data_IF_514355412015
#
_entry.id   IF_514355412015
#
_cell.length_a   1.000
_cell.length_b   1.000
_cell.length_c   1.000
_cell.angle_alpha   90.00
_cell.angle_beta   90.00
_cell.angle_gamma   90.00
#
_symmetry.space_group_name_H-M   'P 1'
#
loop_
_entity.id
_entity.type
_entity.pdbx_description
1 polymer ?
#
# COMPACT_ATOMS: atom_id res chain seq x y z
N UNK A 1 7.47 -7.87 29.64
CA UNK A 1 8.09 -7.56 28.11
C UNK A 1 6.93 -7.95 27.19
N UNK A 2 6.97 -9.14 27.39
CA UNK A 2 6.60 -9.46 25.87
C UNK A 2 5.01 -8.85 25.25
N UNK A 3 4.02 -8.34 26.27
CA UNK A 3 3.04 -7.35 25.68
C UNK A 3 2.94 -6.33 25.51
N UNK A 4 3.47 -5.65 25.29
CA UNK A 4 3.92 -4.06 24.66
C UNK A 4 4.29 -4.38 23.13
N UNK A 5 4.99 -5.39 23.00
CA UNK A 5 5.79 -5.28 21.52
C UNK A 5 4.57 -5.96 20.95
N UNK A 6 3.66 -7.25 21.29
CA UNK A 6 2.48 -7.89 20.69
C UNK A 6 1.35 -6.41 20.40
N UNK A 7 1.27 -5.54 21.42
CA UNK A 7 -0.18 -4.74 21.23
C UNK A 7 0.56 -3.64 19.98
N UNK A 8 1.58 -3.29 19.87
CA UNK A 8 2.45 -2.34 18.99
C UNK A 8 2.31 -2.81 17.94
N UNK A 9 2.78 -4.12 17.74
CA UNK A 9 2.43 -5.55 15.96
C UNK A 9 0.59 -4.97 15.52
N UNK A 10 -0.27 -4.96 16.41
CA UNK A 10 -1.70 -4.87 16.49
C UNK A 10 -2.24 -3.57 16.30
N UNK A 11 -1.89 -2.82 16.68
CA UNK A 11 -1.71 -1.15 16.39
C UNK A 11 -1.70 -0.67 15.31
N UNK A 12 -0.49 -1.38 14.83
CA UNK A 12 0.41 -0.81 13.77
C UNK A 12 -0.51 -1.45 12.39
N UNK A 13 -0.72 -3.20 12.54
CA UNK A 13 -1.08 -3.39 11.83
C UNK A 13 -2.45 -3.11 11.55
N UNK A 14 -3.28 -2.60 12.43
CA UNK A 14 -5.02 -1.42 12.36
C UNK A 14 -4.60 -0.62 11.18
N UNK A 15 -3.38 0.15 11.19
CA UNK A 15 -3.26 1.18 10.58
C UNK A 15 -2.60 1.03 9.10
N UNK A 16 -2.61 -0.41 8.79
CA UNK A 16 -1.91 -0.68 7.57
C UNK A 16 -3.19 -0.82 7.17
N UNK A 17 -4.31 -1.90 7.84
CA UNK A 17 -5.86 -2.25 7.22
C UNK A 17 -6.62 -0.79 6.87
N UNK A 18 -6.26 -0.08 7.64
CA UNK A 18 -7.43 1.25 7.66
C UNK A 18 -6.81 2.10 6.47
N UNK A 19 -5.67 2.26 6.02
CA UNK A 19 -5.03 3.02 4.94
C UNK A 19 -5.34 2.05 3.63
N UNK A 20 -5.36 0.70 3.86
CA UNK A 20 -5.65 -0.02 2.04
C UNK A 20 -7.67 -0.06 2.13
N UNK A 21 -8.46 0.19 2.98
CA UNK A 21 -9.82 0.14 2.85
C UNK A 21 -10.59 0.51 1.52
N UNK A 22 -9.77 1.77 1.17
CA UNK A 22 -10.19 2.30 -0.45
C UNK A 22 -10.12 0.84 -1.31
N UNK A 23 -9.03 0.10 -1.15
CA UNK A 23 -8.97 -0.80 -1.85
C UNK A 23 -9.07 -2.33 -1.65
N UNK A 24 -9.75 -2.47 -0.06
CA UNK A 24 -10.04 -3.84 0.30
C UNK A 24 -10.88 -4.61 -0.54
N UNK A 25 -12.03 -4.26 -1.16
CA UNK A 25 -12.49 -4.98 -2.18
C UNK A 25 -11.57 -5.65 -3.23
N UNK A 26 -10.77 -5.20 -3.55
CA UNK A 26 -9.87 -5.17 -4.60
C UNK A 26 -9.07 -6.19 -4.23
N UNK A 27 -8.26 -6.43 -2.67
CA UNK A 27 -7.35 -7.09 -2.37
C UNK A 27 -7.96 -8.63 -1.94
N UNK A 28 -9.63 -8.27 -1.69
CA UNK A 28 -10.24 -9.60 -1.24
C UNK A 28 -10.88 -10.68 -2.76
N UNK A 29 -10.59 -10.23 -3.70
CA UNK A 29 -11.11 -10.48 -5.11
C UNK A 29 -10.15 -11.78 -5.99
N UNK A 30 -10.30 -12.70 -5.64
CA UNK A 30 -9.00 -13.66 -6.25
C UNK A 30 -9.06 -13.72 -7.52
N UNK A 31 -9.65 -13.04 -7.85
CA UNK A 31 -9.75 -13.38 -9.80
C UNK A 31 -9.03 -12.03 -9.97
N UNK A 32 -8.53 -10.88 -9.37
CA UNK A 32 -7.07 -10.36 -9.63
C UNK A 32 -6.29 -10.73 -9.17
N UNK A 33 -5.54 -10.37 -10.36
CA UNK A 33 -3.70 -10.60 -10.57
C UNK A 33 -2.67 -9.68 -9.77
N UNK A 34 -3.11 -8.13 -10.20
CA UNK A 34 -2.53 -7.49 -9.86
C UNK A 34 -3.30 -5.98 -9.85
N UNK A 35 -3.00 -5.06 -8.62
CA UNK A 35 -3.89 -4.00 -8.35
C UNK A 35 -2.29 -2.69 -8.30
N UNK A 36 -2.39 -1.75 -9.12
CA UNK A 36 -0.82 -0.73 -9.29
C UNK A 36 -2.22 0.65 -9.44
N UNK A 37 -1.04 1.25 -8.56
CA UNK A 37 -1.07 3.00 -8.30
C UNK A 37 -0.38 3.71 -8.99
N UNK A 38 0.08 4.24 -10.11
CA UNK A 38 0.39 5.29 -10.85
C UNK A 38 0.68 6.03 -10.90
N UNK A 39 -0.91 6.89 -10.43
CA UNK A 39 -0.89 8.39 -10.05
C UNK A 39 -1.84 8.41 -9.20
N UNK A 40 -1.96 9.69 -8.28
CA UNK A 40 -3.29 9.98 -7.12
C UNK A 40 -4.25 9.91 -7.99
N UNK A 41 -5.78 9.58 -7.53
CA UNK A 41 -6.85 9.23 -7.41
C UNK A 41 -7.09 8.06 -8.60
N UNK A 42 -6.00 7.08 -9.12
CA UNK A 42 -6.55 6.08 -9.40
C UNK A 42 -5.86 5.08 -9.20
N UNK A 43 -6.98 3.88 -8.97
CA UNK A 43 -6.59 2.41 -9.48
C UNK A 43 -6.72 1.55 -10.72
N UNK A 44 -5.58 0.88 -10.94
CA UNK A 44 -5.70 -0.23 -12.19
C UNK A 44 -5.36 -1.60 -11.99
N UNK A 45 -6.78 -2.20 -12.32
CA UNK A 45 -6.56 -3.70 -11.18
C UNK A 45 -6.61 -4.63 -13.14
N UNK A 46 -6.33 -5.98 -12.54
CA UNK A 46 -5.77 -6.80 -13.54
C UNK A 46 -6.06 -7.99 -13.23
N UNK A 47 -6.88 -8.51 -14.04
CA UNK A 47 -7.61 -9.58 -13.66
C UNK A 47 -8.03 -10.84 -15.14
N UNK A 48 -8.52 -11.81 -15.31
CA UNK A 48 -8.86 -12.26 -16.32
C UNK A 48 -9.27 -11.88 -17.59
N UNK A 49 -10.36 -10.50 -17.31
CA UNK A 49 -10.47 -9.80 -18.55
C UNK A 49 -10.04 -8.78 -19.10
N UNK A 50 -8.26 -8.80 -18.91
CA UNK A 50 -7.29 -7.81 -18.64
C UNK A 50 -7.49 -6.06 -18.15
N UNK A 51 -7.25 -5.50 -18.23
CA UNK A 51 -6.81 -4.31 -17.32
C UNK A 51 -8.00 -3.36 -17.35
N UNK A 52 -8.31 -2.41 -16.10
CA UNK A 52 -9.30 -1.88 -16.04
C UNK A 52 -8.99 -0.68 -15.10
N UNK A 53 -9.13 0.75 -15.27
CA UNK A 53 -9.01 1.32 -14.26
C UNK A 53 -10.23 2.35 -13.40
N UNK A 54 -10.09 2.58 -12.79
CA UNK A 54 -11.07 3.04 -11.15
C UNK A 54 -10.92 4.07 -11.13
N UNK A 55 -11.78 5.12 -10.94
CA UNK A 55 -11.06 6.50 -10.19
C UNK A 55 -11.67 6.21 -8.01
N UNK A 56 -10.31 6.86 -7.48
CA UNK A 56 -10.23 6.22 -6.42
C UNK A 56 -10.21 7.64 -5.09
N UNK A 57 -11.04 8.55 -4.95
CA UNK A 57 -10.72 9.66 -5.06
C UNK A 57 -10.02 9.25 -3.15
N UNK A 58 -10.42 9.19 -2.28
CA UNK A 58 -9.26 8.82 -1.21
C UNK A 58 -7.60 8.91 -1.08
N UNK A 59 -7.39 8.43 -2.85
CA UNK A 59 -6.06 7.92 -2.79
C UNK A 59 -5.34 9.84 -3.75
N UNK A 60 -5.50 10.66 -2.75
CA UNK A 60 -4.58 11.66 -3.15
C UNK A 60 -3.02 11.71 -2.41
N UNK A 61 -2.19 12.08 -3.35
CA UNK A 61 -0.84 12.02 -2.94
C UNK A 61 -0.32 11.89 -2.02
N UNK A 62 -0.98 12.72 -1.35
CA UNK A 62 -0.69 12.96 0.46
C UNK A 62 -1.11 11.24 1.37
N UNK A 63 -1.97 11.01 1.10
CA UNK A 63 -3.26 9.69 1.83
C UNK A 63 -1.49 8.47 0.67
N UNK A 64 -1.42 8.51 -0.34
CA UNK A 64 -0.61 7.49 -0.64
C UNK A 64 1.32 7.40 -0.18
N UNK A 65 1.80 8.41 0.17
CA UNK A 65 2.69 9.03 0.77
C UNK A 65 2.24 8.30 2.26
N UNK A 66 1.53 8.68 2.62
CA UNK A 66 1.50 8.49 4.21
C UNK A 66 0.84 6.37 4.21
N UNK A 67 0.28 5.77 3.58
CA UNK A 67 0.30 4.86 3.10
C UNK A 67 2.08 3.87 3.09
N UNK A 68 2.69 4.56 2.55
CA UNK A 68 3.75 3.89 2.22
C UNK A 68 4.75 4.28 3.45
N UNK A 69 4.67 5.16 3.86
CA UNK A 69 5.25 5.26 5.83
C UNK A 69 4.84 4.50 6.74
N UNK A 70 3.65 4.21 6.16
CA UNK A 70 2.90 2.98 7.16
C UNK A 70 3.23 1.82 7.06
N UNK A 71 3.51 1.36 5.95
CA UNK A 71 3.79 0.17 5.52
C UNK A 71 5.24 0.07 5.79
N UNK A 72 6.17 1.05 5.49
CA UNK A 72 7.87 0.73 5.87
C UNK A 72 7.73 0.73 7.15
N UNK A 73 6.98 1.25 8.20
CA UNK A 73 6.81 1.08 9.60
C UNK A 73 6.17 -0.70 10.20
N UNK A 74 5.40 -0.71 9.29
CA UNK A 74 4.92 -1.74 9.69
C UNK A 74 6.03 -3.23 9.34
N UNK A 75 6.69 -3.15 8.27
CA UNK A 75 7.57 -3.78 7.68
C UNK A 75 9.01 -3.64 8.54
N UNK A 76 9.24 -3.01 8.97
CA UNK A 76 10.58 -2.81 10.00
C UNK A 76 11.80 -1.98 9.70
N UNK A 77 11.15 -1.42 7.95
CA UNK A 77 11.82 -0.81 7.10
C UNK A 77 11.62 0.62 6.93
N UNK A 78 12.48 1.69 6.11
CA UNK A 78 12.12 3.09 5.72
C UNK A 78 11.77 3.22 4.81
N UNK A 79 11.27 4.40 4.09
CA UNK A 79 11.07 4.84 3.41
C UNK A 79 11.65 6.55 2.52
N UNK A 80 12.05 6.66 2.19
CA UNK A 80 12.33 8.64 1.95
C UNK A 80 12.99 8.86 0.78
N UNK A 81 12.95 10.26 0.40
CA UNK A 81 13.90 10.42 -1.35
C UNK A 81 15.13 9.66 -1.07
N UNK A 82 16.04 9.52 -0.25
CA UNK A 82 17.69 8.55 0.12
C UNK A 82 17.34 7.48 -0.23
N UNK A 83 16.40 6.67 0.41
CA UNK A 83 15.82 4.96 0.11
C UNK A 83 14.09 5.17 -0.96
N UNK A 84 13.77 5.32 -1.78
CA UNK A 84 12.66 5.55 -2.40
C UNK A 84 12.43 4.48 -2.89
N UNK A 85 12.87 2.94 -2.40
CA UNK A 85 12.11 1.96 -2.85
C UNK A 85 11.57 0.76 -1.56
N UNK A 86 10.52 0.32 -1.53
CA UNK A 86 10.19 -0.57 -0.68
C UNK A 86 9.34 -1.76 -0.99
N UNK A 87 10.20 -2.51 -0.69
CA UNK A 87 9.10 -4.16 -0.67
C UNK A 87 8.69 -4.74 0.44
N UNK A 88 7.68 -5.51 0.69
CA UNK A 88 6.90 -5.61 1.70
C UNK A 88 5.99 -6.51 1.34
N UNK A 89 5.60 -7.69 2.69
CA UNK A 89 4.38 -8.22 2.59
C UNK A 89 3.24 -7.60 3.58
N UNK A 90 1.67 -7.91 3.13
CA UNK A 90 0.69 -7.01 4.07
C UNK A 90 0.32 -8.14 4.76
N UNK A 91 -0.78 -7.47 6.09
CA UNK A 91 -0.89 -8.10 6.90
C UNK A 91 -1.98 -9.62 6.30
N UNK A 92 -2.44 -9.50 5.17
CA UNK A 92 -2.82 -10.75 4.85
C UNK A 92 -1.91 -11.55 3.51
N UNK A 93 -0.82 -11.30 4.12
CA UNK A 93 0.20 -11.86 2.81
C UNK A 93 0.06 -11.88 1.72
N UNK A 94 -0.46 -10.64 1.00
CA UNK A 94 -0.28 -9.74 -0.39
C UNK A 94 1.52 -9.36 -0.07
N UNK A 95 1.81 -9.27 -1.37
CA UNK A 95 3.46 -8.85 -1.82
C UNK A 95 3.20 -7.26 -2.23
N UNK A 96 3.14 -6.53 -1.75
CA UNK A 96 3.82 -5.07 -2.23
C UNK A 96 5.17 -4.70 -2.60
N UNK A 97 5.31 -3.55 -3.86
CA UNK A 97 5.97 -2.92 -4.19
C UNK A 97 5.93 -1.25 -4.28
N UNK A 98 6.74 -0.27 -3.29
CA UNK A 98 6.30 1.12 -3.05
C UNK A 98 7.40 1.65 -3.59
N UNK A 99 7.30 2.27 -5.01
CA UNK A 99 8.16 3.60 -5.51
C UNK A 99 7.98 4.85 -5.20
N UNK A 100 8.91 6.06 -4.67
CA UNK A 100 8.47 7.27 -4.40
C UNK A 100 9.31 8.34 -5.18
N UNK A 101 9.18 9.33 -5.52
CA UNK A 101 9.89 10.67 -5.54
C UNK A 101 11.38 10.21 -4.75
N UNK A 102 12.48 10.71 -5.49
CA UNK A 102 12.63 10.81 -6.81
C UNK A 102 13.11 9.74 -7.72
N UNK A 103 12.65 8.20 -7.16
CA UNK A 103 12.94 7.23 -8.74
C UNK A 103 11.86 7.07 -9.29
N UNK A 104 10.73 8.24 -9.29
CA UNK A 104 9.48 7.94 -9.66
C UNK A 104 9.30 9.29 -10.15
N UNK A 105 8.59 10.17 -11.36
CA UNK A 105 8.31 11.04 -11.48
C UNK A 105 7.29 11.98 -10.76
N UNK A 106 7.61 13.05 -9.65
CA UNK A 106 6.06 13.65 -9.13
C UNK A 106 5.43 13.86 -10.25
N UNK A 107 3.85 13.10 -9.55
CA UNK A 107 2.73 13.93 -10.24
C UNK A 107 1.78 14.66 -9.39
#
# INVERSE_FOLDING_TARGET
MKQNFQNLSDETTAIVLTKLKPIDNFLKDESLFEIVINRPYQVMIEGISGWKTIEVPEFSFNELMGMAKVIAAYSKQSISDKNPILSATLPNNERIQIVIPPAVKKH
#
